data_IF_572591431769
#
_entry.id   IF_572591431769
#
_cell.length_a   1.000
_cell.length_b   1.000
_cell.length_c   1.000
_cell.angle_alpha   90.00
_cell.angle_beta   90.00
_cell.angle_gamma   90.00
#
_symmetry.space_group_name_H-M   'P 1'
#
loop_
_entity.id
_entity.type
_entity.pdbx_description
1 polymer ?
#
# COMPACT_ATOMS: atom_id res chain seq x y z
N UNK A 1 92.20 57.33 -60.91
CA UNK A 1 91.13 57.85 -60.10
C UNK A 1 89.86 56.95 -60.68
N UNK A 2 89.90 56.23 -61.71
CA UNK A 2 89.24 55.43 -61.89
C UNK A 2 88.55 53.71 -61.61
N UNK A 3 89.90 53.86 -61.03
CA UNK A 3 90.35 51.84 -60.68
C UNK A 3 89.55 51.95 -59.01
N UNK A 4 90.12 53.03 -58.26
CA UNK A 4 89.72 52.77 -56.64
C UNK A 4 88.42 53.44 -56.38
N UNK A 5 87.74 54.48 -57.57
CA UNK A 5 86.31 54.86 -57.74
C UNK A 5 85.41 53.02 -57.95
N UNK A 6 85.65 52.52 -58.95
CA UNK A 6 85.11 50.69 -59.07
C UNK A 6 85.04 50.18 -57.85
N UNK A 7 86.43 50.24 -57.13
CA UNK A 7 86.55 49.02 -56.40
C UNK A 7 85.44 49.29 -55.11
N UNK A 8 85.42 50.86 -54.67
CA UNK A 8 84.89 50.97 -53.56
C UNK A 8 83.15 51.03 -54.10
N UNK A 9 83.25 51.14 -55.72
CA UNK A 9 81.23 51.21 -55.66
C UNK A 9 81.42 49.54 -55.65
N UNK A 10 82.01 48.82 -56.01
CA UNK A 10 82.10 46.84 -55.98
C UNK A 10 82.02 46.38 -54.56
N UNK A 11 82.46 46.92 -53.84
CA UNK A 11 82.57 46.98 -52.48
C UNK A 11 81.30 47.51 -51.83
N UNK A 12 80.79 48.35 -52.24
CA UNK A 12 79.27 49.04 -51.29
C UNK A 12 78.71 47.71 -52.12
N UNK A 13 78.53 47.72 -53.40
CA UNK A 13 77.44 46.66 -53.96
C UNK A 13 77.74 45.16 -53.20
N UNK A 14 78.53 45.01 -52.90
CA UNK A 14 79.00 43.73 -52.07
C UNK A 14 78.16 43.37 -50.53
N UNK A 15 78.59 44.65 -49.92
CA UNK A 15 78.07 45.00 -48.74
C UNK A 15 76.35 45.31 -49.14
N UNK A 16 75.89 45.42 -49.56
CA UNK A 16 74.44 46.07 -49.87
C UNK A 16 73.75 44.64 -50.35
N UNK A 17 74.27 43.86 -51.21
CA UNK A 17 73.78 42.17 -50.99
C UNK A 17 73.95 41.47 -50.13
N UNK A 18 75.17 41.25 -49.50
CA UNK A 18 75.30 40.72 -48.52
C UNK A 18 74.29 40.98 -46.67
N UNK A 19 73.78 42.83 -46.83
CA UNK A 19 72.92 43.04 -46.01
C UNK A 19 71.44 42.10 -46.49
N UNK A 20 71.14 42.60 -47.95
CA UNK A 20 70.46 42.10 -48.66
C UNK A 20 69.50 40.83 -48.45
N UNK A 21 70.65 39.89 -48.24
CA UNK A 21 71.22 38.57 -48.13
C UNK A 21 70.49 38.20 -46.49
N UNK A 22 70.99 38.81 -45.38
CA UNK A 22 70.71 38.82 -44.24
C UNK A 22 69.40 39.09 -44.03
N UNK A 23 69.21 40.25 -44.79
CA UNK A 23 67.51 40.53 -44.33
C UNK A 23 66.35 39.69 -44.68
N UNK A 24 66.27 39.31 -46.13
CA UNK A 24 65.94 37.76 -46.60
C UNK A 24 65.90 36.54 -45.88
N UNK A 25 66.96 36.43 -45.12
CA UNK A 25 67.27 35.25 -44.11
C UNK A 25 66.72 35.38 -42.84
N UNK A 26 66.83 36.26 -42.58
CA UNK A 26 65.99 36.93 -41.23
C UNK A 26 64.58 37.03 -41.29
N UNK A 27 64.10 37.62 -42.39
CA UNK A 27 62.68 37.56 -43.03
C UNK A 27 61.60 36.17 -43.04
N UNK A 28 62.65 35.43 -43.62
CA UNK A 28 62.34 33.69 -43.73
C UNK A 28 62.47 33.08 -42.68
N UNK A 29 63.73 33.27 -41.54
CA UNK A 29 63.41 32.62 -40.25
C UNK A 29 62.18 33.15 -39.22
N UNK A 30 61.98 34.50 -39.57
CA UNK A 30 61.08 35.18 -38.91
C UNK A 30 59.56 34.90 -39.28
N UNK A 31 59.38 34.30 -40.28
CA UNK A 31 58.14 33.90 -41.20
C UNK A 31 57.88 32.35 -40.62
N UNK A 32 59.27 31.25 -40.77
CA UNK A 32 58.67 30.15 -40.31
C UNK A 32 58.70 29.98 -38.90
N UNK A 33 59.53 30.72 -38.17
CA UNK A 33 58.97 30.72 -36.43
C UNK A 33 57.51 31.07 -36.27
N UNK A 34 57.06 31.69 -36.81
CA UNK A 34 55.58 32.44 -36.83
C UNK A 34 54.56 31.62 -37.48
N UNK A 35 54.77 30.41 -38.25
CA UNK A 35 54.33 29.36 -39.05
C UNK A 35 54.25 28.48 -37.96
N UNK A 36 55.53 27.67 -37.73
CA UNK A 36 55.67 27.10 -35.88
C UNK A 36 54.90 27.08 -34.83
N UNK A 37 55.36 28.14 -34.62
CA UNK A 37 54.45 29.00 -33.19
C UNK A 37 52.74 28.88 -33.27
N UNK A 38 51.77 29.04 -34.63
CA UNK A 38 51.04 29.55 -34.65
C UNK A 38 50.92 28.00 -34.84
N UNK A 39 51.23 26.94 -35.57
CA UNK A 39 50.69 25.50 -35.46
C UNK A 39 51.12 25.01 -34.25
N UNK A 40 51.80 24.91 -33.50
CA UNK A 40 51.81 24.47 -32.11
C UNK A 40 50.50 25.46 -31.12
N UNK A 41 50.18 26.57 -31.53
CA UNK A 41 48.77 27.04 -30.04
C UNK A 41 47.81 26.45 -30.96
N UNK A 42 47.76 26.22 -32.26
CA UNK A 42 46.62 25.87 -32.61
C UNK A 42 46.37 23.69 -32.70
N UNK A 43 47.56 23.59 -32.79
CA UNK A 43 47.59 21.94 -32.04
C UNK A 43 47.27 21.90 -30.66
N UNK A 44 47.76 22.57 -29.73
CA UNK A 44 47.44 22.51 -28.36
C UNK A 44 46.03 23.42 -27.88
N UNK A 45 45.39 24.20 -28.59
CA UNK A 45 44.05 24.55 -28.44
C UNK A 45 43.38 23.41 -28.92
N UNK A 46 43.37 22.77 -29.93
CA UNK A 46 42.78 21.39 -30.68
C UNK A 46 42.77 20.59 -29.61
N UNK A 47 43.67 19.90 -28.91
CA UNK A 47 44.15 19.01 -28.12
C UNK A 47 43.65 19.10 -26.75
N UNK A 48 43.24 20.67 -26.22
CA UNK A 48 42.89 20.77 -25.16
C UNK A 48 41.00 20.86 -25.38
N UNK A 49 40.97 20.83 -26.43
CA UNK A 49 39.35 20.76 -26.83
C UNK A 49 38.97 19.56 -26.89
N UNK A 50 39.87 18.39 -27.70
CA UNK A 50 39.52 17.19 -27.40
C UNK A 50 39.60 16.73 -26.19
N UNK A 51 40.48 16.65 -25.60
CA UNK A 51 40.52 16.13 -24.22
C UNK A 51 39.33 16.76 -23.34
N UNK A 52 39.03 18.02 -22.95
CA UNK A 52 37.53 18.11 -22.89
C UNK A 52 36.02 18.10 -23.32
N UNK A 53 35.95 17.50 -24.69
CA UNK A 53 35.24 17.13 -24.70
C UNK A 53 35.26 15.27 -24.41
N UNK A 54 35.95 14.59 -24.55
CA UNK A 54 36.09 13.93 -23.95
C UNK A 54 36.05 13.40 -22.59
N UNK A 55 36.81 14.16 -21.42
CA UNK A 55 36.11 14.19 -20.16
C UNK A 55 34.68 14.32 -19.98
N UNK A 56 34.34 15.33 -20.81
CA UNK A 56 32.62 15.46 -20.87
C UNK A 56 31.46 14.66 -21.19
N UNK A 57 32.15 13.67 -21.83
CA UNK A 57 31.70 12.60 -22.71
C UNK A 57 31.80 11.44 -21.77
N UNK A 58 33.27 11.04 -21.04
CA UNK A 58 33.28 10.39 -19.93
C UNK A 58 32.19 10.71 -18.93
N UNK A 59 31.97 11.44 -17.97
CA UNK A 59 31.40 12.10 -17.19
C UNK A 59 29.75 11.88 -17.37
N UNK A 60 29.28 12.39 -18.67
CA UNK A 60 28.05 11.91 -19.37
C UNK A 60 27.75 10.46 -18.71
N UNK A 61 28.57 10.05 -18.96
CA UNK A 61 28.36 8.54 -19.08
C UNK A 61 28.22 7.61 -18.33
N UNK A 62 29.33 7.77 -17.34
CA UNK A 62 29.89 7.23 -15.98
C UNK A 62 29.21 7.66 -14.74
N UNK A 63 28.38 8.97 -14.86
CA UNK A 63 27.39 9.46 -13.62
C UNK A 63 26.09 10.08 -14.10
N UNK A 64 26.24 10.86 -15.68
CA UNK A 64 24.67 11.78 -15.42
C UNK A 64 23.85 10.94 -16.00
N UNK A 65 24.14 9.51 -16.84
CA UNK A 65 23.08 8.42 -17.69
C UNK A 65 22.71 7.65 -16.09
N UNK A 66 23.67 6.69 -15.33
CA UNK A 66 22.80 6.14 -14.26
C UNK A 66 22.55 6.77 -13.16
N UNK A 67 22.84 8.26 -12.46
CA UNK A 67 22.03 8.73 -12.15
C UNK A 67 20.56 9.05 -12.60
N UNK A 68 20.45 9.56 -13.49
CA UNK A 68 18.84 9.81 -14.42
C UNK A 68 18.29 8.44 -14.34
N UNK A 69 18.86 7.22 -14.20
CA UNK A 69 18.13 5.89 -14.09
C UNK A 69 17.45 5.34 -12.21
N UNK A 70 18.57 6.34 -11.53
CA UNK A 70 17.92 6.11 -10.09
C UNK A 70 16.87 7.07 -10.10
N UNK A 71 16.69 8.27 -10.57
CA UNK A 71 15.68 9.23 -10.50
C UNK A 71 14.67 8.47 -11.44
N UNK A 72 14.37 7.74 -12.78
CA UNK A 72 13.20 7.03 -13.39
C UNK A 72 13.15 5.92 -12.18
N UNK A 73 13.77 5.14 -11.40
CA UNK A 73 13.54 4.50 -10.76
C UNK A 73 12.55 4.62 -9.24
N UNK A 74 13.39 5.75 -8.79
CA UNK A 74 12.43 6.54 -7.51
C UNK A 74 11.02 7.39 -8.11
N UNK A 75 11.02 7.52 -9.43
CA UNK A 75 10.06 8.11 -9.60
C UNK A 75 8.76 6.98 -10.17
N UNK A 76 8.95 5.85 -10.49
CA UNK A 76 7.87 4.44 -11.01
C UNK A 76 7.80 3.77 -9.49
N UNK A 77 8.75 4.27 -8.35
CA UNK A 77 8.04 3.98 -7.03
C UNK A 77 7.13 4.65 -6.71
N UNK A 78 7.32 5.75 -6.66
CA UNK A 78 6.68 7.16 -6.57
C UNK A 78 5.22 6.81 -6.72
N UNK A 79 4.77 6.20 -8.01
CA UNK A 79 4.02 5.99 -9.04
C UNK A 79 3.62 4.57 -8.40
N UNK A 80 3.55 3.70 -7.76
CA UNK A 80 3.89 2.53 -7.05
C UNK A 80 4.06 1.29 -8.08
N UNK A 81 4.53 1.55 -8.90
CA UNK A 81 5.22 1.01 -10.17
C UNK A 81 6.95 0.09 -9.26
N UNK A 82 6.11 -1.24 -8.43
CA UNK A 82 7.75 -1.99 -7.82
C UNK A 82 8.03 -2.99 -8.82
N UNK A 83 7.50 -2.91 -9.98
CA UNK A 83 8.42 -4.37 -10.31
C UNK A 83 9.77 -4.19 -11.33
N UNK A 84 9.96 -3.00 -11.00
CA UNK A 84 11.20 -2.59 -11.83
C UNK A 84 12.66 -3.15 -10.60
N UNK A 85 13.45 -4.01 -11.22
CA UNK A 85 14.83 -4.36 -10.62
C UNK A 85 15.80 -3.49 -10.75
N UNK A 86 16.52 -2.95 -10.04
CA UNK A 86 17.45 -2.22 -9.65
C UNK A 86 19.18 -2.96 -10.31
N UNK A 87 19.26 -3.47 -11.24
CA UNK A 87 20.18 -4.88 -11.36
C UNK A 87 21.52 -3.14 -11.98
N UNK A 88 22.23 -3.52 -11.01
CA UNK A 88 23.41 -2.48 -11.53
C UNK A 88 24.42 -3.49 -11.36
N UNK A 89 25.72 -3.65 -12.15
CA UNK A 89 26.87 -4.54 -12.12
C UNK A 89 28.16 -3.54 -11.76
N UNK A 90 27.99 -2.10 -11.84
CA UNK A 90 28.72 -1.87 -11.35
C UNK A 90 29.06 -1.50 -9.67
N UNK A 91 30.58 -1.64 -9.20
CA UNK A 91 30.61 -1.93 -7.87
C UNK A 91 30.94 -0.37 -7.44
N UNK A 92 31.06 1.00 -8.13
CA UNK A 92 31.24 2.17 -7.43
C UNK A 92 29.84 2.34 -6.49
N UNK A 93 29.89 3.96 -5.50
CA UNK A 93 29.00 4.73 -5.15
C UNK A 93 27.59 4.47 -5.61
N UNK A 94 27.78 4.77 -7.04
CA UNK A 94 26.42 4.95 -7.95
C UNK A 94 25.55 3.49 -8.06
N UNK A 95 26.90 2.14 -8.41
CA UNK A 95 26.24 1.08 -8.37
C UNK A 95 25.98 0.22 -6.89
N UNK A 96 26.19 1.20 -5.69
CA UNK A 96 25.55 0.96 -4.58
C UNK A 96 24.45 1.75 -3.98
N UNK A 97 24.45 2.96 -5.20
CA UNK A 97 22.81 3.55 -4.91
C UNK A 97 21.93 2.91 -5.37
N UNK A 98 22.16 2.26 -6.82
CA UNK A 98 21.31 1.70 -7.25
C UNK A 98 21.22 0.27 -6.74
N UNK A 99 21.64 -0.71 -6.08
CA UNK A 99 21.53 -1.86 -4.92
C UNK A 99 20.48 -0.81 -4.27
N UNK A 100 20.86 0.38 -3.23
CA UNK A 100 19.94 0.29 -2.25
C UNK A 100 18.73 0.73 -2.49
N UNK A 101 18.70 1.32 -3.86
CA UNK A 101 17.22 1.55 -4.37
C UNK A 101 16.32 0.45 -4.96
N UNK A 102 17.34 -0.28 -5.46
CA UNK A 102 16.99 -1.86 -5.67
C UNK A 102 16.17 -3.11 -4.13
N UNK A 103 16.70 -2.75 -3.01
CA UNK A 103 16.15 -3.33 -1.77
C UNK A 103 15.32 -2.68 -1.09
N UNK A 104 14.99 -1.00 -1.42
CA UNK A 104 14.02 -0.36 -1.25
C UNK A 104 13.14 -0.68 -1.91
N UNK A 105 12.63 -0.89 -2.82
CA UNK A 105 11.49 -1.15 -3.99
C UNK A 105 10.85 -2.77 -3.95
N UNK A 106 12.01 -3.79 -3.09
CA UNK A 106 11.93 -5.01 -3.08
C UNK A 106 11.08 -5.13 -1.30
N UNK A 107 11.73 -4.03 0.02
CA UNK A 107 11.37 -4.29 0.69
C UNK A 107 10.01 -3.13 0.94
N UNK A 108 9.42 -2.46 -0.31
CA UNK A 108 7.72 -1.66 -0.54
C UNK A 108 7.09 -2.89 -1.15
N UNK A 109 7.55 -3.84 -2.08
CA UNK A 109 7.01 -4.79 -2.44
C UNK A 109 6.37 -5.75 -1.79
N UNK A 110 7.28 -6.11 -0.58
CA UNK A 110 6.45 -7.34 0.36
C UNK A 110 5.95 -6.32 1.06
N UNK A 111 6.03 -5.11 1.21
CA UNK A 111 4.98 -4.54 2.46
C UNK A 111 3.29 -4.46 2.39
N UNK A 112 3.50 -4.07 0.85
CA UNK A 112 2.46 -4.12 0.10
C UNK A 112 1.73 -4.91 -0.08
N UNK A 113 2.43 -6.57 -0.51
CA UNK A 113 1.68 -7.76 -0.80
C UNK A 113 1.44 -8.42 0.47
N UNK A 114 2.35 -8.05 1.68
CA UNK A 114 1.69 -8.67 3.37
C UNK A 114 0.13 -7.54 3.85
N UNK A 115 0.06 -6.53 3.21
CA UNK A 115 -1.11 -5.51 3.42
C UNK A 115 -2.16 -5.78 2.33
N UNK A 116 -1.96 -6.74 1.35
CA UNK A 116 -2.99 -6.76 0.35
C UNK A 116 -3.63 -8.51 0.86
N UNK A 117 -2.14 -9.25 1.36
CA UNK A 117 -2.44 -10.85 1.60
C UNK A 117 -3.62 -10.71 3.13
N UNK A 118 -3.15 -9.34 3.96
CA UNK A 118 -4.12 -9.08 5.55
C UNK A 118 -5.39 -9.01 4.54
N UNK A 119 -5.66 -7.65 3.93
CA UNK A 119 -6.53 -7.59 3.15
C UNK A 119 -7.62 -8.31 2.57
N UNK A 120 -7.80 -9.36 1.71
CA UNK A 120 -7.95 -10.61 1.61
C UNK A 120 -8.69 -11.33 2.91
N UNK A 121 -7.34 -12.09 3.78
CA UNK A 121 -7.78 -12.58 4.61
C UNK A 121 -9.33 -11.84 5.74
N UNK A 122 -9.48 -10.41 5.86
CA UNK A 122 -10.19 -9.81 6.44
C UNK A 122 -11.83 -10.11 5.97
N UNK A 123 -11.45 -9.93 4.09
CA UNK A 123 -12.93 -10.04 3.89
C UNK A 123 -12.92 -11.08 3.22
N UNK A 124 -12.53 -12.18 3.71
CA UNK A 124 -13.10 -13.36 4.05
C UNK A 124 -13.79 -13.56 5.30
N UNK A 125 -12.85 -13.26 6.26
CA UNK A 125 -13.52 -13.16 7.52
C UNK A 125 -14.93 -12.21 7.87
N UNK A 126 -14.93 -11.08 6.74
CA UNK A 126 -16.29 -10.48 6.56
C UNK A 126 -17.26 -10.98 6.43
N UNK A 127 -16.96 -11.80 5.38
CA UNK A 127 -18.26 -12.56 4.52
C UNK A 127 -18.17 -13.93 5.11
N UNK A 128 -17.65 -14.82 6.19
CA UNK A 128 -18.25 -15.71 7.46
C UNK A 128 -18.89 -14.58 8.50
N UNK A 129 -18.47 -13.91 8.97
CA UNK A 129 -19.66 -13.16 9.69
C UNK A 129 -20.61 -12.92 9.47
N UNK A 130 -21.25 -12.71 8.06
CA UNK A 130 -22.40 -11.96 7.45
C UNK A 130 -23.34 -13.46 7.32
N UNK A 131 -22.43 -14.12 7.01
CA UNK A 131 -23.39 -14.96 6.56
C UNK A 131 -23.80 -16.10 8.18
N UNK A 132 -22.78 -15.78 9.09
CA UNK A 132 -22.96 -16.13 10.39
C UNK A 132 -23.96 -15.41 11.24
N UNK A 133 -23.71 -14.03 10.90
CA UNK A 133 -24.91 -12.85 11.63
C UNK A 133 -26.36 -13.57 11.04
N UNK A 134 -26.23 -14.21 9.56
CA UNK A 134 -28.16 -14.58 8.81
C UNK A 134 -28.36 -15.62 9.47
N UNK A 135 -27.93 -16.41 10.11
CA UNK A 135 -28.26 -17.67 10.07
C UNK A 135 -28.40 -17.56 11.80
N UNK A 136 -27.82 -16.84 12.69
CA UNK A 136 -28.04 -16.10 13.91
C UNK A 136 -29.22 -15.54 13.92
N UNK A 137 -29.50 -14.84 13.14
CA UNK A 137 -30.95 -14.04 12.83
C UNK A 137 -31.63 -14.66 12.58
N UNK A 138 -31.93 -16.01 11.63
CA UNK A 138 -32.96 -16.96 11.27
C UNK A 138 -33.06 -17.44 12.47
N UNK A 139 -32.05 -18.27 13.29
CA UNK A 139 -32.41 -18.92 14.39
C UNK A 139 -32.86 -17.71 15.77
N UNK A 140 -32.85 -16.98 16.24
CA UNK A 140 -33.40 -15.97 16.72
C UNK A 140 -34.80 -16.02 16.35
N UNK A 141 -35.21 -15.47 15.06
CA UNK A 141 -36.71 -15.52 14.55
C UNK A 141 -37.45 -16.55 14.69
N UNK A 142 -36.75 -17.74 14.14
CA UNK A 142 -37.34 -18.94 14.95
C UNK A 142 -37.88 -19.29 16.43
N UNK A 143 -36.92 -18.47 17.35
CA UNK A 143 -36.72 -18.83 19.01
C UNK A 143 -37.70 -17.96 19.31
N UNK A 144 -38.28 -16.33 18.73
CA UNK A 144 -39.29 -15.94 19.13
C UNK A 144 -40.64 -16.60 18.92
N UNK A 145 -40.73 -17.22 17.61
CA UNK A 145 -41.49 -17.77 17.40
C UNK A 145 -42.07 -18.79 18.37
N UNK A 146 -41.49 -19.73 18.74
CA UNK A 146 -41.43 -20.86 19.23
C UNK A 146 -41.78 -20.29 21.11
N UNK A 147 -41.14 -19.21 21.30
CA UNK A 147 -41.83 -18.41 22.75
C UNK A 147 -43.05 -17.81 22.57
N UNK A 148 -43.69 -17.20 21.67
CA UNK A 148 -44.79 -16.94 21.12
C UNK A 148 -45.92 -18.17 21.64
N UNK A 149 -45.39 -19.14 20.47
CA UNK A 149 -46.32 -20.41 21.04
C UNK A 149 -46.52 -20.95 22.31
N UNK A 150 -45.55 -20.97 22.92
CA UNK A 150 -45.09 -21.21 24.57
C UNK A 150 -46.20 -20.21 25.26
N UNK A 151 -45.65 -19.00 25.18
CA UNK A 151 -46.91 -17.66 25.59
C UNK A 151 -48.38 -18.36 25.78
N UNK A 152 -48.45 -18.57 23.98
CA UNK A 152 -49.92 -19.13 23.70
C UNK A 152 -50.76 -20.16 24.75
N UNK A 153 -49.60 -21.04 24.66
CA UNK A 153 -49.99 -22.17 25.10
C UNK A 153 -50.24 -21.99 26.60
N UNK A 154 -49.43 -20.89 27.29
CA UNK A 154 -49.06 -21.14 28.81
C UNK A 154 -50.70 -20.28 29.28
N UNK A 155 -51.16 -19.25 27.85
CA UNK A 155 -52.79 -18.74 27.90
C UNK A 155 -54.02 -19.56 28.92
N UNK A 156 -53.86 -20.80 27.61
CA UNK A 156 -54.36 -21.51 26.97
C UNK A 156 -54.61 -22.52 28.70
N UNK A 157 -53.42 -22.83 29.36
CA UNK A 157 -53.57 -23.85 30.40
C UNK A 157 -53.85 -22.71 31.64
N UNK A 158 -53.72 -21.52 31.68
CA UNK A 158 -53.94 -20.40 32.54
C UNK A 158 -55.02 -20.72 32.69
N UNK A 159 -56.30 -20.39 31.71
CA UNK A 159 -57.65 -20.38 31.85
C UNK A 159 -58.42 -21.92 32.19
N UNK A 160 -58.08 -23.43 31.18
CA UNK A 160 -58.34 -24.34 31.87
C UNK A 160 -58.21 -24.44 33.70
N UNK A 161 -56.71 -24.04 33.99
CA UNK A 161 -56.80 -24.10 35.27
C UNK A 161 -57.56 -23.00 36.22
N UNK A 162 -58.28 -22.30 35.59
CA UNK A 162 -59.04 -21.22 36.50
C UNK A 162 -60.05 -21.96 36.05
N UNK A 163 -60.56 -22.55 35.00
CA UNK A 163 -62.16 -23.14 35.09
C UNK A 163 -62.00 -24.32 35.94
N UNK A 164 -60.90 -24.92 36.06
CA UNK A 164 -61.12 -26.31 36.84
C UNK A 164 -61.02 -24.88 38.12
N UNK A 165 -60.50 -24.40 38.70
CA UNK A 165 -60.90 -24.22 40.34
C UNK A 165 -62.06 -23.80 40.31
N UNK A 166 -62.80 -22.98 39.53
CA UNK A 166 -64.29 -23.06 39.39
C UNK A 166 -65.68 -24.13 39.59
N UNK A 167 -64.87 -25.03 38.57
CA UNK A 167 -65.48 -26.63 38.73
C UNK A 167 -65.50 -26.82 40.35
N UNK A 168 -64.44 -27.34 40.85
CA UNK A 168 -64.19 -27.18 41.82
C UNK A 168 -64.66 -26.80 43.21
N UNK A 169 -64.66 -25.63 43.18
CA UNK A 169 -65.46 -24.48 43.68
C UNK A 169 -67.05 -24.92 43.71
N UNK A 170 -67.71 -25.39 42.37
CA UNK A 170 -69.27 -25.74 42.42
C UNK A 170 -69.41 -27.12 42.95
N UNK A 171 -68.58 -27.81 42.57
CA UNK A 171 -68.81 -29.13 43.30
C UNK A 171 -68.46 -28.80 44.57
N UNK A 172 -67.64 -28.44 45.30
CA UNK A 172 -67.43 -28.42 47.12
C UNK A 172 -68.90 -27.53 47.36
N UNK A 173 -69.61 -26.39 46.79
CA UNK A 173 -71.14 -25.62 46.91
C UNK A 173 -72.01 -26.99 46.84
N UNK A 174 -71.98 -27.74 45.35
CA UNK A 174 -73.28 -28.91 45.43
C UNK A 174 -72.73 -30.04 46.19
N UNK A 175 -71.76 -30.79 46.94
CA UNK A 175 -71.11 -31.39 48.05
C UNK A 175 -72.06 -30.88 49.17
N UNK A 176 -71.93 -29.57 49.58
CA UNK A 176 -72.19 -29.39 51.33
C UNK A 176 -73.64 -28.87 51.19
N UNK A 177 -74.18 -28.36 50.03
CA UNK A 177 -75.58 -28.52 50.05
C UNK A 177 -76.48 -30.28 50.12
N UNK A 178 -75.81 -30.97 49.51
CA UNK A 178 -75.84 -32.39 49.91
C UNK A 178 -76.05 -32.73 51.14
N UNK A 179 -74.89 -32.47 51.35
CA UNK A 179 -74.57 -32.85 53.08
C UNK A 179 -75.65 -32.34 54.20
N UNK A 180 -76.12 -31.31 53.64
CA UNK A 180 -77.32 -30.48 54.11
C UNK A 180 -78.51 -30.79 53.96
N UNK A 181 -78.85 -31.55 53.03
CA UNK A 181 -79.55 -32.28 52.89
C UNK A 181 -80.22 -33.38 53.18
N UNK A 182 -78.88 -34.43 53.36
CA UNK A 182 -78.44 -35.22 53.96
C UNK A 182 -78.74 -35.55 55.81
N UNK A 183 -78.48 -34.57 56.56
CA UNK A 183 -78.54 -34.11 57.75
C UNK A 183 -79.81 -33.80 58.54
N UNK A 184 -80.96 -32.96 57.26
CA UNK A 184 -82.18 -32.67 57.47
C UNK A 184 -82.77 -33.93 57.41
N UNK A 185 -82.60 -34.33 56.40
CA UNK A 185 -83.61 -35.98 56.32
C UNK A 185 -83.06 -37.12 56.98
N UNK A 186 -81.83 -37.39 57.74
CA UNK A 186 -81.28 -37.82 59.03
C UNK A 186 -82.36 -37.59 60.23
N UNK A 187 -82.43 -36.02 60.84
CA UNK A 187 -83.48 -35.48 61.61
C UNK A 187 -84.80 -35.98 61.23
N UNK A 188 -85.67 -35.70 59.91
CA UNK A 188 -86.79 -36.43 59.92
C UNK A 188 -87.36 -38.44 60.22
N UNK A 189 -85.73 -38.98 59.83
CA UNK A 189 -86.14 -40.40 59.49
C UNK A 189 -86.13 -40.39 61.33
N UNK A 190 -85.05 -40.03 62.11
CA UNK A 190 -85.10 -39.79 63.36
C UNK A 190 -86.15 -39.52 64.23
N UNK A 191 -87.27 -38.32 63.94
CA UNK A 191 -88.38 -38.23 64.31
C UNK A 191 -89.47 -39.23 63.99
N UNK A 192 -89.31 -39.63 62.74
CA UNK A 192 -90.25 -41.27 62.97
C UNK A 192 -90.04 -42.57 63.41
N UNK A 193 -88.82 -42.33 63.98
CA UNK A 193 -88.37 -43.65 64.63
C UNK A 193 -88.87 -43.28 66.06
N UNK A 194 -88.42 -42.08 66.14
CA UNK A 194 -88.91 -41.73 67.39
C UNK A 194 -90.54 -42.19 67.82
N UNK A 195 -91.28 -42.00 66.80
CA UNK A 195 -92.95 -41.69 66.49
C UNK A 195 -93.21 -43.05 66.82
N UNK A 196 -92.44 -44.16 65.61
CA UNK A 196 -92.83 -45.45 66.13
C UNK A 196 -92.41 -46.26 66.97
N UNK A 197 -91.53 -45.59 67.76
CA UNK A 197 -90.99 -46.30 69.03
C UNK A 197 -92.18 -45.93 70.42
N UNK A 198 -92.93 -44.85 70.23
CA UNK A 198 -94.44 -44.20 70.72
C UNK A 198 -95.24 -44.90 70.66
N UNK A 199 -95.47 -45.61 69.41
CA UNK A 199 -96.54 -46.12 69.25
C UNK A 199 -96.60 -48.21 69.99
N UNK A 200 -95.44 -48.08 70.70
CA UNK A 200 -95.63 -49.97 70.90
C UNK A 200 -94.97 -49.77 72.45
#
# INVERSE_FOLDING_TARGET
MESSFNAYALAIRTLLDYQKKQADALAAQSSRQFQTSRAWLIGLGALALAVGALLAWLLTRSIVVPLRHAVDLATRVAQGDLRSAAASNRNDEIGQLLAALGEMTQGLARTVAKVRAGAETIDTASHEIAVGNLDLSSRTEQQASSLEETASSMEELTSTVKQNGDNARQANGLAQSASDVAVKGGAVVSQVVATMGSIN
#
